data_IF_451598505917
#
_entry.id   IF_451598505917
#
_cell.length_a   1.000
_cell.length_b   1.000
_cell.length_c   1.000
_cell.angle_alpha   90.00
_cell.angle_beta   90.00
_cell.angle_gamma   90.00
#
_symmetry.space_group_name_H-M   'P 1'
#
loop_
_entity.id
_entity.type
_entity.pdbx_description
1 polymer ?
#
# COMPACT_ATOMS: atom_id res chain seq x y z
N UNK A 1 -2.27 -10.37 10.62
CA UNK A 1 -2.00 -8.97 10.82
C UNK A 1 -3.92 -8.13 10.48
N UNK A 2 -3.82 -7.43 11.48
CA UNK A 2 -5.12 -6.45 10.89
C UNK A 2 -5.32 -6.38 9.44
N UNK A 3 -6.36 -6.05 8.83
CA UNK A 3 -7.18 -5.88 7.62
C UNK A 3 -6.80 -3.66 7.84
N UNK A 4 -5.90 -3.74 7.78
CA UNK A 4 -5.68 -2.42 7.94
C UNK A 4 -5.27 -1.62 6.00
N UNK A 5 -5.98 -0.65 6.11
CA UNK A 5 -6.13 0.03 4.65
C UNK A 5 -4.19 0.84 4.38
N UNK A 6 -4.01 0.46 3.79
CA UNK A 6 -2.85 0.86 3.16
C UNK A 6 -2.88 2.27 1.80
N UNK A 7 -1.47 2.68 1.22
CA UNK A 7 -1.24 3.12 0.49
C UNK A 7 0.28 3.58 0.16
N UNK A 8 1.06 3.45 -0.43
CA UNK A 8 2.63 3.58 -1.01
C UNK A 8 2.38 3.96 -2.22
N UNK A 9 3.14 4.88 -2.13
CA UNK A 9 3.69 5.48 -3.71
C UNK A 9 4.97 7.03 -3.65
N UNK A 10 4.65 7.31 -4.82
CA UNK A 10 5.45 8.48 -5.02
C UNK A 10 5.26 10.13 -5.68
N UNK A 11 5.13 10.76 -5.01
CA UNK A 11 4.88 12.50 -5.63
C UNK A 11 5.71 13.39 -6.06
N UNK A 12 5.12 13.99 -7.10
CA UNK A 12 6.31 14.84 -8.23
C UNK A 12 6.01 15.89 -8.08
N UNK A 13 6.75 16.62 -7.82
CA UNK A 13 6.50 17.87 -7.89
C UNK A 13 7.27 19.10 -8.83
N UNK A 14 7.51 19.95 -9.07
CA UNK A 14 8.41 20.63 -10.02
C UNK A 14 9.26 21.25 -9.42
N UNK A 15 10.40 21.37 -9.63
CA UNK A 15 11.62 21.86 -9.10
C UNK A 15 11.57 23.27 -9.00
N UNK A 16 11.13 23.67 -9.78
CA UNK A 16 11.04 25.57 -9.91
C UNK A 16 10.28 25.84 -8.95
N UNK A 17 9.18 25.51 -9.00
CA UNK A 17 8.08 25.02 -7.53
C UNK A 17 8.71 24.64 -6.07
N UNK A 18 9.72 23.98 -6.24
CA UNK A 18 9.86 23.38 -4.80
C UNK A 18 11.40 24.79 -4.27
N UNK A 19 11.94 25.29 -5.41
CA UNK A 19 13.19 25.69 -5.39
C UNK A 19 12.53 27.35 -4.86
N UNK A 20 11.20 27.52 -5.10
CA UNK A 20 10.79 28.88 -4.48
C UNK A 20 9.84 28.42 -3.18
N UNK A 21 9.80 27.48 -3.01
CA UNK A 21 8.60 26.97 -1.53
C UNK A 21 9.05 26.70 -0.93
N UNK A 22 10.77 26.12 -0.68
CA UNK A 22 11.53 24.94 -0.21
C UNK A 22 11.31 24.92 1.30
N UNK A 23 11.22 26.30 1.57
CA UNK A 23 11.36 25.90 3.80
C UNK A 23 9.63 25.42 3.50
N UNK A 24 8.65 26.26 2.86
CA UNK A 24 7.46 25.59 3.27
C UNK A 24 7.62 23.93 2.80
N UNK A 25 7.97 23.47 1.53
CA UNK A 25 7.66 21.91 1.28
C UNK A 25 8.45 20.81 2.33
N UNK A 26 9.73 21.52 2.79
CA UNK A 26 10.41 20.79 3.60
C UNK A 26 9.83 20.71 5.04
N UNK A 27 9.50 21.64 5.12
CA UNK A 27 8.72 21.82 6.91
C UNK A 27 7.28 20.65 6.56
N UNK A 28 6.57 21.22 5.52
CA UNK A 28 5.29 20.20 5.32
C UNK A 28 6.01 18.91 5.03
N UNK A 29 6.80 18.12 4.86
CA UNK A 29 7.39 16.77 4.58
C UNK A 29 8.15 16.26 6.04
N UNK A 30 8.66 17.03 7.11
CA UNK A 30 9.57 17.04 8.37
C UNK A 30 8.09 16.58 9.35
N UNK A 31 7.09 17.22 9.34
CA UNK A 31 5.75 17.00 9.78
C UNK A 31 5.43 15.56 9.98
N UNK A 32 5.22 14.45 8.66
CA UNK A 32 5.00 13.24 8.62
C UNK A 32 6.08 12.56 8.99
N UNK A 33 7.34 13.11 8.82
CA UNK A 33 8.52 12.43 9.20
C UNK A 33 8.68 12.02 11.18
N UNK A 34 7.96 13.52 11.50
CA UNK A 34 7.73 12.74 13.09
C UNK A 34 6.61 11.80 13.46
N UNK A 35 6.88 11.05 14.52
CA UNK A 35 6.00 9.98 15.01
C UNK A 35 4.00 11.11 15.09
N UNK A 36 3.64 10.38 14.26
CA UNK A 36 1.87 10.94 14.29
C UNK A 36 0.84 10.20 15.48
N UNK A 37 -0.03 10.55 15.45
CA UNK A 37 -0.91 9.88 15.47
C UNK A 37 -1.91 9.40 14.83
N UNK A 38 -2.00 7.85 14.57
CA UNK A 38 -2.22 6.87 13.80
C UNK A 38 -3.81 6.89 13.91
N UNK A 39 -4.81 8.00 14.59
CA UNK A 39 -6.04 7.63 14.41
C UNK A 39 -6.90 8.34 13.58
N UNK A 40 -6.14 9.37 12.58
CA UNK A 40 -6.32 10.05 11.89
C UNK A 40 -6.24 9.74 9.72
N UNK A 41 -6.86 10.42 8.88
CA UNK A 41 -6.62 10.13 7.38
C UNK A 41 -5.68 10.98 6.98
N UNK A 42 -4.89 10.35 6.49
CA UNK A 42 -3.52 10.93 5.64
C UNK A 42 -2.25 10.21 5.50
N UNK A 43 -1.17 10.85 5.16
CA UNK A 43 -0.09 10.21 5.46
C UNK A 43 0.47 9.63 6.42
N UNK A 44 0.95 8.51 6.73
CA UNK A 44 1.84 8.10 8.14
C UNK A 44 3.30 8.40 7.41
N UNK A 45 3.66 8.65 6.65
CA UNK A 45 4.77 8.91 6.08
C UNK A 45 5.23 9.72 4.89
N UNK A 46 6.38 10.82 5.04
CA UNK A 46 6.62 11.40 3.41
C UNK A 46 8.25 11.62 3.33
N UNK A 47 8.92 11.40 2.64
CA UNK A 47 10.27 11.78 2.76
C UNK A 47 10.76 11.99 1.27
N UNK A 48 11.58 12.84 1.07
CA UNK A 48 12.74 13.22 -0.10
C UNK A 48 13.26 11.68 -0.67
N UNK A 49 13.06 11.44 -1.58
CA UNK A 49 13.23 10.25 -2.20
C UNK A 49 14.76 10.57 -3.08
N UNK A 50 14.25 11.52 -4.03
CA UNK A 50 15.33 12.11 -4.85
C UNK A 50 15.20 13.45 -5.51
N UNK A 51 15.47 14.43 -5.25
CA UNK A 51 16.33 15.45 -6.27
C UNK A 51 16.64 15.51 -7.72
N UNK A 52 15.94 15.58 -9.36
CA UNK A 52 16.06 15.63 -10.06
C UNK A 52 16.55 16.64 -11.08
N UNK A 53 16.75 17.04 -12.09
CA UNK A 53 17.07 18.35 -12.65
C UNK A 53 15.83 18.71 -12.91
N UNK A 54 14.82 18.39 -13.12
CA UNK A 54 13.50 18.72 -13.07
C UNK A 54 12.30 18.84 -12.08
N UNK A 55 12.58 17.75 -11.13
CA UNK A 55 11.29 17.42 -10.45
C UNK A 55 12.46 17.18 -8.60
N UNK A 56 11.42 17.26 -7.82
CA UNK A 56 11.44 17.10 -6.42
C UNK A 56 10.73 15.13 -6.20
N UNK A 57 11.19 14.28 -6.20
CA UNK A 57 10.12 13.01 -5.84
C UNK A 57 10.56 12.61 -4.49
N UNK A 58 9.13 12.52 -4.53
CA UNK A 58 8.69 12.24 -2.52
C UNK A 58 8.18 10.78 -2.67
N UNK A 59 8.80 9.71 -1.64
CA UNK A 59 8.24 8.74 -1.44
C UNK A 59 7.19 8.92 -0.01
N UNK A 60 5.93 8.29 -0.28
CA UNK A 60 4.66 8.62 0.85
C UNK A 60 4.11 7.60 1.45
N UNK A 61 4.05 6.88 2.27
CA UNK A 61 2.95 6.08 2.83
C UNK A 61 1.78 6.62 3.79
N UNK A 62 0.59 5.75 3.67
CA UNK A 62 -0.59 6.03 4.25
C UNK A 62 -0.70 4.54 5.09
N UNK A 63 -1.26 4.78 6.15
CA UNK A 63 -1.63 3.30 7.03
C UNK A 63 -2.87 3.70 8.18
N UNK A 64 -3.60 2.92 7.84
CA UNK A 64 -4.80 2.96 9.60
C UNK A 64 -5.75 3.12 8.57
N UNK A 65 -6.67 4.59 8.73
CA UNK A 65 -7.91 5.23 8.05
C UNK A 65 -7.17 6.06 7.32
N UNK A 66 -7.21 4.98 5.60
CA UNK A 66 -7.15 5.50 4.49
C UNK A 66 -8.28 5.26 3.61
N UNK A 67 -8.89 6.37 3.20
CA UNK A 67 -9.43 6.72 1.70
C UNK A 67 -9.26 8.08 0.74
N UNK A 68 -8.80 8.36 -0.37
CA UNK A 68 -8.36 9.46 -0.97
C UNK A 68 -9.53 10.18 -0.97
N UNK A 69 -10.89 10.23 -0.49
CA UNK A 69 -11.98 11.30 -0.10
C UNK A 69 -11.83 12.32 1.09
N UNK A 70 -11.22 11.57 2.02
CA UNK A 70 -11.21 11.90 2.87
C UNK A 70 -9.37 12.48 3.40
N UNK A 71 -8.64 11.64 2.64
CA UNK A 71 -6.99 11.81 2.65
C UNK A 71 -6.71 12.97 1.97
N UNK A 72 -7.65 13.51 1.11
CA UNK A 72 -7.39 14.90 0.31
C UNK A 72 -7.86 15.98 0.96
N UNK A 73 -8.64 16.07 2.07
CA UNK A 73 -9.32 17.28 2.62
C UNK A 73 -8.52 17.11 3.99
N UNK A 74 -7.73 16.18 4.41
CA UNK A 74 -6.80 16.28 5.49
C UNK A 74 -5.47 16.55 5.60
N UNK A 75 -5.17 16.09 3.96
CA UNK A 75 -3.82 16.35 3.74
C UNK A 75 -3.82 17.66 2.51
N UNK A 76 -4.88 18.58 2.08
CA UNK A 76 -4.28 19.33 1.12
C UNK A 76 -5.66 20.46 1.23
N UNK A 77 -6.40 19.92 2.20
CA UNK A 77 -7.96 20.97 2.35
C UNK A 77 -7.27 22.08 3.18
N UNK A 78 -8.02 23.41 2.62
CA UNK A 78 -8.30 24.59 3.18
C UNK A 78 -9.26 25.20 4.86
N UNK A 79 -9.81 23.75 5.21
CA UNK A 79 -10.97 24.15 5.89
C UNK A 79 -10.46 24.09 7.44
N UNK A 80 -10.74 25.22 8.36
CA UNK A 80 -10.73 25.92 9.39
C UNK A 80 -10.51 24.67 10.69
N UNK A 81 -10.83 23.81 10.52
CA UNK A 81 -11.08 22.42 11.96
C UNK A 81 -9.79 21.87 12.08
N UNK A 82 -8.28 22.73 12.16
CA UNK A 82 -7.16 21.68 11.97
C UNK A 82 -5.85 22.34 12.26
N UNK A 83 -6.35 22.38 13.36
CA UNK A 83 -4.69 22.97 14.20
C UNK A 83 -4.02 21.54 14.42
N UNK A 84 -4.68 20.82 14.60
CA UNK A 84 -3.65 19.23 14.38
C UNK A 84 -3.16 18.46 13.78
N UNK A 85 -3.67 19.61 12.15
CA UNK A 85 -3.32 18.61 11.22
C UNK A 85 -2.03 19.14 10.33
N UNK A 86 -1.07 19.00 9.83
CA UNK A 86 -0.18 19.51 8.97
C UNK A 86 -0.12 21.44 8.97
N UNK A 87 1.01 22.13 10.15
CA UNK A 87 0.73 23.28 9.94
C UNK A 87 0.36 24.07 8.66
N UNK A 88 1.11 23.59 7.65
CA UNK A 88 1.80 24.23 6.25
C UNK A 88 0.76 23.84 5.31
N UNK A 89 -0.15 22.93 5.31
CA UNK A 89 -1.04 22.28 4.40
C UNK A 89 -2.22 23.20 3.80
N UNK A 90 -2.33 24.59 4.58
CA UNK A 90 -3.04 25.56 3.87
C UNK A 90 -2.39 26.47 3.09
N UNK A 91 -1.26 27.14 3.44
CA UNK A 91 -0.23 27.81 2.64
C UNK A 91 0.58 26.61 1.33
N UNK A 92 0.16 25.71 1.63
CA UNK A 92 0.78 24.72 0.45
C UNK A 92 0.07 24.77 -0.96
N UNK A 93 -1.47 24.56 -0.11
CA UNK A 93 -2.14 24.69 -1.32
C UNK A 93 -2.69 25.52 -2.05
N UNK A 94 -2.62 26.61 -1.15
CA UNK A 94 -2.70 28.18 -1.83
C UNK A 94 -1.81 28.79 -2.55
N UNK A 95 -0.06 27.65 -2.42
CA UNK A 95 1.12 27.95 -3.49
C UNK A 95 0.52 27.25 -4.45
N UNK A 96 0.34 25.97 -4.60
CA UNK A 96 0.01 25.16 -5.22
C UNK A 96 -0.97 25.34 -7.02
N UNK A 97 -1.71 26.66 -5.86
CA UNK A 97 -2.89 27.21 -6.90
C UNK A 97 -2.71 28.10 -7.55
N UNK A 98 -1.47 29.17 -6.61
CA UNK A 98 -1.30 30.51 -7.27
C UNK A 98 -0.21 30.28 -8.51
N UNK A 99 0.86 28.87 -8.56
CA UNK A 99 1.82 28.42 -9.15
C UNK A 99 0.77 27.75 -10.66
N UNK A 100 -0.20 27.38 -10.30
CA UNK A 100 -1.22 26.42 -11.43
C UNK A 100 -0.53 25.32 -11.07
N UNK A 101 0.42 24.74 -10.25
CA UNK A 101 1.17 23.57 -9.78
C UNK A 101 0.18 22.71 -9.77
N UNK A 102 0.18 21.56 -10.29
CA UNK A 102 -0.29 20.18 -10.65
C UNK A 102 0.76 19.11 -9.51
N UNK A 103 0.26 18.04 -8.77
CA UNK A 103 1.20 17.03 -8.33
C UNK A 103 0.23 15.94 -8.89
N UNK A 104 1.71 15.28 -9.40
CA UNK A 104 1.62 14.08 -10.08
C UNK A 104 2.43 12.87 -9.10
N UNK A 105 0.56 12.28 -8.72
CA UNK A 105 0.98 10.86 -7.87
C UNK A 105 0.95 9.47 -8.40
N UNK A 106 2.05 8.44 -7.99
CA UNK A 106 1.72 7.17 -8.64
C UNK A 106 1.62 6.09 -7.44
N UNK A 107 0.82 5.51 -7.05
CA UNK A 107 0.50 4.19 -5.60
C UNK A 107 -0.13 3.75 -6.04
N UNK A 108 0.11 2.43 -5.40
CA UNK A 108 -0.66 1.51 -4.84
C UNK A 108 -1.45 2.00 -3.89
N UNK A 109 -3.00 1.14 -3.67
CA UNK A 109 -4.15 1.43 -2.87
C UNK A 109 -4.71 0.64 -2.70
N UNK A 110 -4.51 -0.48 -1.11
CA UNK A 110 -4.94 -1.18 -0.86
C UNK A 110 -6.38 -1.56 0.55
N UNK A 111 -7.38 -2.01 0.27
CA UNK A 111 -8.24 -1.97 0.93
C UNK A 111 -8.93 -3.04 1.27
N UNK A 112 -8.21 -3.95 2.03
CA UNK A 112 -8.82 -5.36 2.42
C UNK A 112 -10.31 -5.29 3.23
N UNK A 113 -10.64 -4.16 3.74
CA UNK A 113 -12.94 -4.78 3.93
C UNK A 113 -13.50 -4.42 3.01
N UNK A 114 -13.04 -3.91 1.49
CA UNK A 114 -13.76 -3.76 0.80
C UNK A 114 -12.98 -4.60 -0.67
N UNK A 115 -12.13 -5.70 -0.25
CA UNK A 115 -11.46 -6.53 -1.33
C UNK A 115 -10.62 -5.66 -3.05
N UNK A 116 -10.53 -4.29 -2.34
CA UNK A 116 -9.94 -3.08 -3.64
C UNK A 116 -8.33 -3.30 -2.91
N UNK A 117 -7.71 -3.34 -4.39
CA UNK A 117 -6.38 -3.30 -4.73
C UNK A 117 -6.14 -2.61 -5.85
N UNK A 118 -5.33 -1.27 -6.56
CA UNK A 118 -5.32 -1.02 -6.95
C UNK A 118 -4.04 -0.32 -7.49
N UNK A 119 -3.53 -0.14 -8.60
CA UNK A 119 -2.32 0.69 -8.93
C UNK A 119 -3.32 2.19 -9.90
N UNK A 120 -2.72 3.33 -9.48
CA UNK A 120 -3.37 4.70 -9.61
C UNK A 120 -2.02 5.83 -10.19
N UNK A 121 -1.79 6.19 -11.28
CA UNK A 121 -1.65 7.55 -11.39
C UNK A 121 -2.69 8.69 -11.27
N UNK A 122 -2.24 9.59 -10.85
CA UNK A 122 -3.68 11.24 -10.71
C UNK A 122 -2.31 12.01 -10.56
N UNK A 123 -3.23 13.30 -11.17
CA UNK A 123 -3.05 14.44 -10.81
C UNK A 123 -3.91 14.94 -9.75
N UNK A 124 -3.49 15.74 -8.95
CA UNK A 124 -3.60 16.78 -7.77
C UNK A 124 -4.01 17.89 -8.40
N UNK A 125 -4.72 18.21 -8.24
CA UNK A 125 -5.30 19.80 -9.07
C UNK A 125 -5.81 20.59 -7.63
N UNK A 126 -5.74 21.79 -7.28
CA UNK A 126 -6.30 22.86 -6.31
C UNK A 126 -7.15 23.88 -7.05
N UNK A 127 -8.32 24.05 -6.73
CA UNK A 127 -9.31 24.87 -7.14
C UNK A 127 -9.97 25.78 -6.07
N UNK A 128 -10.25 27.36 -6.50
CA UNK A 128 -11.01 28.19 -5.72
C UNK A 128 -12.42 28.40 -5.83
N UNK A 129 -12.97 27.87 -4.76
CA UNK A 129 -14.39 28.02 -4.42
C UNK A 129 -14.89 28.71 -3.36
N UNK A 130 -15.60 29.71 -3.52
CA UNK A 130 -16.07 30.71 -2.52
C UNK A 130 -14.52 31.04 -1.16
N UNK A 131 -13.84 31.22 -1.71
CA UNK A 131 -12.34 32.11 -1.41
C UNK A 131 -11.81 30.66 -0.51
N UNK A 132 -12.02 29.56 -0.51
CA UNK A 132 -11.40 28.34 0.18
C UNK A 132 -10.95 27.66 -1.22
N UNK A 133 -9.84 27.09 -0.86
CA UNK A 133 -8.92 25.71 -2.02
C UNK A 133 -9.62 24.58 -1.48
N UNK A 134 -9.84 23.80 -2.77
CA UNK A 134 -10.37 22.05 -2.34
C UNK A 134 -9.18 21.61 -3.40
N UNK A 135 -8.73 20.99 -3.13
CA UNK A 135 -8.17 19.49 -3.44
C UNK A 135 -8.71 18.64 -4.47
N UNK A 136 -8.63 18.65 -5.81
CA UNK A 136 -9.82 17.48 -6.43
C UNK A 136 -8.39 16.95 -7.10
N UNK A 137 -8.63 15.14 -7.35
CA UNK A 137 -7.97 14.42 -7.96
C UNK A 137 -8.24 13.90 -9.47
N UNK A 138 -7.77 14.05 -10.68
CA UNK A 138 -7.70 13.25 -11.95
C UNK A 138 -7.12 12.23 -12.47
N UNK A 139 -7.97 11.04 -12.16
CA UNK A 139 -7.20 10.03 -12.82
C UNK A 139 -6.81 9.84 -13.71
N UNK A 140 -5.27 9.54 -13.89
CA UNK A 140 -4.74 9.21 -15.29
C UNK A 140 -4.96 7.98 -15.60
N UNK A 141 -4.42 7.25 -14.66
CA UNK A 141 -4.52 5.33 -14.90
C UNK A 141 -4.91 5.30 -14.20
N UNK A 142 -5.72 3.78 -13.96
CA UNK A 142 -6.28 2.87 -12.95
C UNK A 142 -6.37 1.79 -13.29
N UNK A 143 -5.40 0.58 -12.71
CA UNK A 143 -5.45 -0.72 -12.90
C UNK A 143 -5.98 -1.44 -11.79
N UNK A 144 -8.00 -1.93 -11.60
CA UNK A 144 -7.88 -2.98 -10.62
C UNK A 144 -7.34 -4.50 -10.25
N UNK A 145 -6.85 -4.49 -9.93
CA UNK A 145 -5.94 -6.04 -9.24
C UNK A 145 -6.46 -6.94 -8.89
N UNK A 146 -6.50 -7.87 -9.40
CA UNK A 146 -7.45 -9.08 -8.77
C UNK A 146 -7.16 -9.02 -7.59
N UNK A 147 -7.88 -8.87 -6.27
CA UNK A 147 -7.52 -9.47 -4.72
C UNK A 147 -7.22 -10.62 -4.58
N UNK A 148 -5.98 -10.94 -5.04
CA UNK A 148 -5.66 -12.55 -4.42
C UNK A 148 -4.07 -12.00 -3.82
N UNK A 149 -3.37 -13.14 -3.25
CA UNK A 149 -2.05 -13.54 -2.45
C UNK A 149 -0.87 -12.89 -3.34
N UNK A 150 -0.62 -13.48 -4.57
CA UNK A 150 -0.10 -13.05 -5.89
C UNK A 150 0.26 -11.58 -5.36
N UNK A 151 -1.20 -11.18 -6.27
CA UNK A 151 -1.40 -9.69 -6.13
C UNK A 151 -0.48 -8.45 -5.09
N UNK A 152 -1.15 -9.30 -3.88
CA UNK A 152 -0.84 -8.09 -2.71
C UNK A 152 0.66 -8.78 -2.26
N UNK A 153 1.38 -9.51 -2.63
CA UNK A 153 2.71 -10.28 -2.37
C UNK A 153 3.80 -8.99 -3.72
N UNK A 154 3.17 -8.36 -4.81
CA UNK A 154 3.53 -8.40 -5.70
C UNK A 154 3.48 -6.80 -5.42
N UNK A 155 2.98 -6.30 -5.17
CA UNK A 155 2.27 -5.27 -4.87
C UNK A 155 3.22 -4.56 -3.10
N UNK A 156 3.78 -5.50 -2.68
CA UNK A 156 4.30 -5.06 -1.47
C UNK A 156 3.33 -4.98 -0.42
N UNK A 157 2.29 -5.02 -0.60
CA UNK A 157 1.51 -4.54 0.97
C UNK A 157 1.12 -5.47 1.91
N UNK A 158 1.25 -7.21 1.11
CA UNK A 158 1.31 -8.12 2.36
C UNK A 158 2.45 -9.10 2.16
N UNK A 159 3.50 -9.44 3.08
CA UNK A 159 4.44 -10.15 3.28
C UNK A 159 4.01 -11.64 2.65
N UNK A 160 5.04 -11.96 1.90
CA UNK A 160 4.81 -13.49 1.41
C UNK A 160 5.92 -13.91 -0.11
N UNK A 161 5.35 -15.32 -0.82
CA UNK A 161 6.21 -15.86 -1.25
C UNK A 161 5.85 -16.16 -2.81
N UNK A 162 6.51 -15.61 -4.16
CA UNK A 162 5.72 -16.00 -4.95
C UNK A 162 6.41 -17.23 -5.91
N UNK A 163 5.56 -17.63 -7.08
CA UNK A 163 6.23 -18.85 -7.29
C UNK A 163 6.91 -19.12 -8.57
N UNK A 164 6.92 -17.99 -9.17
CA UNK A 164 7.10 -17.83 -10.04
C UNK A 164 9.23 -16.82 -10.03
N UNK A 165 9.08 -16.53 -8.83
CA UNK A 165 10.83 -16.35 -8.32
C UNK A 165 11.25 -17.25 -7.72
N UNK A 166 12.36 -17.51 -8.16
CA UNK A 166 13.49 -19.04 -7.52
C UNK A 166 13.99 -19.28 -5.83
N UNK A 167 14.06 -17.66 -6.13
CA UNK A 167 14.60 -17.34 -4.59
C UNK A 167 13.59 -17.26 -3.57
N UNK A 168 12.61 -16.78 -3.85
CA UNK A 168 10.94 -16.95 -3.28
C UNK A 168 10.81 -18.38 -2.90
N UNK A 169 10.84 -19.50 -3.63
CA UNK A 169 10.29 -21.09 -3.85
C UNK A 169 11.38 -21.43 -2.99
N UNK A 170 12.84 -21.09 -3.14
CA UNK A 170 13.40 -21.75 -1.74
C UNK A 170 13.45 -21.44 -0.46
N UNK A 171 13.14 -19.79 -0.27
CA UNK A 171 12.73 -19.92 1.17
C UNK A 171 11.39 -20.14 1.56
N UNK A 172 10.27 -20.41 1.02
CA UNK A 172 8.83 -20.71 1.00
C UNK A 172 9.17 -22.47 1.60
N UNK A 173 10.00 -22.92 0.60
CA UNK A 173 10.57 -24.72 1.36
C UNK A 173 11.07 -24.26 2.59
N UNK A 174 11.89 -23.78 2.58
CA UNK A 174 12.27 -23.54 4.28
C UNK A 174 11.08 -23.43 5.00
N UNK A 175 10.50 -22.45 4.96
CA UNK A 175 9.11 -22.24 6.01
C UNK A 175 8.38 -23.34 6.11
N UNK A 176 8.24 -23.90 4.70
CA UNK A 176 6.63 -24.98 4.55
C UNK A 176 7.68 -25.87 5.64
N UNK A 177 9.10 -26.52 6.16
CA UNK A 177 9.77 -27.47 7.15
C UNK A 177 9.89 -26.84 8.00
N UNK A 178 9.83 -25.88 8.41
CA UNK A 178 9.66 -25.49 9.85
C UNK A 178 7.79 -25.23 9.87
N UNK A 179 7.08 -24.82 9.34
CA UNK A 179 5.73 -25.38 9.23
C UNK A 179 5.37 -26.83 9.84
N UNK A 180 5.71 -27.66 9.08
CA UNK A 180 5.37 -28.79 9.06
C UNK A 180 5.95 -29.90 10.30
N UNK A 181 6.87 -29.05 10.41
CA UNK A 181 7.34 -29.68 12.37
C UNK A 181 6.98 -29.32 13.02
N UNK A 182 6.36 -28.29 13.27
CA UNK A 182 5.07 -27.85 14.14
C UNK A 182 4.23 -28.40 14.05
N UNK A 183 3.62 -28.22 12.97
CA UNK A 183 1.86 -28.68 12.99
C UNK A 183 1.72 -30.35 12.31
N UNK A 184 2.94 -31.34 12.76
CA UNK A 184 2.87 -32.53 12.32
C UNK A 184 1.82 -33.59 12.56
N UNK A 185 1.16 -32.73 13.92
CA UNK A 185 -0.23 -33.92 14.43
C UNK A 185 -1.57 -33.62 14.09
N UNK A 186 -1.77 -32.55 13.21
CA UNK A 186 -2.60 -31.61 12.22
C UNK A 186 -2.80 -32.48 10.95
N UNK A 187 -1.34 -32.33 10.15
CA UNK A 187 -1.33 -32.70 8.58
C UNK A 187 -1.39 -34.64 8.70
N UNK A 188 -2.27 -34.77 7.83
CA UNK A 188 -2.81 -35.74 7.45
C UNK A 188 -1.10 -36.37 6.60
N UNK A 189 -0.80 -35.83 5.70
CA UNK A 189 0.09 -36.58 5.15
C UNK A 189 1.45 -36.50 5.92
N UNK A 190 1.94 -37.65 6.39
CA UNK A 190 3.10 -38.13 7.31
C UNK A 190 4.55 -37.85 6.50
N UNK A 191 4.42 -37.75 4.77
CA UNK A 191 5.86 -37.23 4.23
C UNK A 191 6.02 -35.85 4.08
N UNK A 192 7.14 -35.16 4.69
CA UNK A 192 7.02 -33.54 4.02
C UNK A 192 7.67 -33.60 2.58
N UNK A 193 7.62 -34.54 1.95
CA UNK A 193 7.75 -34.54 0.23
C UNK A 193 6.41 -34.24 -0.09
N UNK A 194 5.44 -35.33 0.22
CA UNK A 194 3.90 -35.16 -0.41
C UNK A 194 3.51 -34.00 -0.14
N UNK A 195 3.37 -33.48 1.31
CA UNK A 195 2.68 -32.50 1.77
C UNK A 195 3.11 -31.09 1.02
N UNK A 196 4.57 -30.88 0.99
CA UNK A 196 5.16 -29.71 0.29
C UNK A 196 4.65 -29.97 -1.24
N UNK A 197 4.67 -30.87 -2.02
CA UNK A 197 4.15 -31.14 -3.18
C UNK A 197 2.40 -30.53 -3.13
N UNK A 198 1.87 -31.18 -2.52
CA UNK A 198 0.55 -30.39 -2.38
C UNK A 198 0.36 -29.44 -1.90
N UNK A 199 0.97 -28.62 -1.01
CA UNK A 199 1.11 -27.13 -0.70
C UNK A 199 1.60 -26.66 -1.59
N UNK A 200 2.44 -26.71 -2.75
CA UNK A 200 3.24 -26.10 -4.02
C UNK A 200 1.78 -26.03 -4.71
N UNK A 201 1.04 -26.73 -5.48
CA UNK A 201 0.28 -27.33 -6.55
C UNK A 201 -1.21 -26.49 -6.14
N UNK A 202 -1.45 -26.19 -4.68
CA UNK A 202 -2.69 -25.79 -3.99
C UNK A 202 -2.55 -24.31 -4.05
N UNK A 203 -1.19 -23.41 -4.02
CA UNK A 203 -0.51 -22.25 -4.03
C UNK A 203 -0.53 -21.79 -5.87
N UNK A 204 -0.64 -23.08 -6.63
CA UNK A 204 -0.18 -22.62 -7.94
C UNK A 204 -2.09 -22.99 -8.71
N UNK A 205 -2.83 -23.23 -7.93
CA UNK A 205 -4.12 -23.73 -8.77
C UNK A 205 -5.40 -23.12 -7.81
N UNK A 206 -4.91 -22.53 -6.69
CA UNK A 206 -6.12 -21.77 -6.06
C UNK A 206 -6.52 -20.52 -6.44
N UNK A 207 -7.34 -19.79 -6.76
CA UNK A 207 -7.82 -18.57 -7.24
C UNK A 207 -7.12 -17.20 -6.16
N UNK A 208 -7.23 -17.85 -5.15
CA UNK A 208 -7.16 -16.96 -3.44
C UNK A 208 -5.70 -16.38 -3.75
N UNK A 209 -5.07 -17.74 -4.01
CA UNK A 209 -3.25 -17.66 -3.81
C UNK A 209 -2.52 -17.26 -5.19
N UNK A 210 -3.63 -17.66 -6.54
CA UNK A 210 -3.04 -17.40 -7.80
C UNK A 210 -1.09 -17.41 -7.98
N UNK A 211 -0.95 -18.33 -7.59
CA UNK A 211 0.72 -19.10 -7.21
C UNK A 211 1.47 -18.09 -6.87
N UNK A 212 0.83 -17.01 -5.64
CA UNK A 212 1.74 -16.42 -4.75
C UNK A 212 0.86 -16.48 -3.07
N UNK A 213 1.49 -16.73 -2.46
CA UNK A 213 1.04 -16.89 -0.58
C UNK A 213 1.47 -15.62 0.18
N UNK A 214 0.56 -15.44 0.85
CA UNK A 214 0.90 -14.39 2.02
C UNK A 214 1.21 -15.60 3.06
N UNK A 215 2.35 -14.85 3.73
CA UNK A 215 2.90 -15.54 5.05
C UNK A 215 2.01 -15.71 6.30
N UNK A 216 0.83 -14.60 6.60
CA UNK A 216 -0.28 -14.91 8.03
C UNK A 216 -0.77 -16.05 7.20
N UNK A 217 -1.30 -16.61 6.49
CA UNK A 217 -1.85 -17.78 6.15
C UNK A 217 -1.38 -18.95 6.84
N UNK A 218 0.11 -18.93 6.65
CA UNK A 218 1.14 -20.29 7.35
C UNK A 218 1.08 -19.74 8.98
N UNK A 219 0.87 -18.56 9.03
CA UNK A 219 1.60 -18.07 10.62
C UNK A 219 0.19 -17.82 11.44
N UNK A 220 -0.78 -17.33 11.32
CA UNK A 220 -1.80 -16.64 12.29
C UNK A 220 -2.83 -18.05 12.31
N UNK A 221 -3.18 -18.56 11.30
CA UNK A 221 -3.90 -19.86 10.97
C UNK A 221 -3.82 -21.17 10.59
N UNK A 222 -2.43 -21.67 10.95
CA UNK A 222 -2.15 -22.96 10.38
C UNK A 222 -3.59 -24.39 9.82
N UNK A 223 -4.71 -24.03 10.73
CA UNK A 223 -5.47 -25.40 10.74
C UNK A 223 -6.53 -25.04 9.59
N UNK A 224 -6.71 -23.37 9.59
CA UNK A 224 -7.95 -23.07 8.44
C UNK A 224 -7.17 -23.23 7.24
N UNK A 225 -6.02 -22.45 6.91
CA UNK A 225 -4.63 -23.03 5.72
C UNK A 225 -5.00 -24.79 5.21
N UNK A 226 -4.66 -25.31 5.99
CA UNK A 226 -4.61 -26.82 5.85
C UNK A 226 -6.16 -27.36 5.59
N UNK A 227 -7.32 -26.89 6.08
CA UNK A 227 -8.70 -27.26 5.55
C UNK A 227 -8.63 -26.38 4.12
N UNK A 228 -8.51 -25.58 3.76
CA UNK A 228 -8.81 -24.99 2.61
C UNK A 228 -7.98 -25.67 1.46
N UNK A 229 -6.60 -25.78 1.99
CA UNK A 229 -5.75 -27.06 0.80
C UNK A 229 -6.71 -27.98 0.74
N UNK A 230 -7.44 -28.85 1.75
CA UNK A 230 -7.54 -29.88 1.14
C UNK A 230 -8.67 -30.18 0.85
N UNK A 231 -9.57 -29.01 0.64
CA UNK A 231 -10.57 -28.83 0.25
C UNK A 231 -10.65 -28.70 -1.73
N UNK A 232 -9.66 -27.42 -1.40
CA UNK A 232 -9.21 -27.15 -3.03
C UNK A 232 -8.98 -28.53 -4.09
N UNK A 233 -8.10 -29.35 -3.23
CA UNK A 233 -6.82 -30.15 -3.79
C UNK A 233 -8.04 -31.43 -3.95
N UNK A 234 -9.13 -31.47 -3.40
CA UNK A 234 -10.49 -32.87 -3.62
C UNK A 234 -11.01 -32.58 -4.96
N UNK A 235 -11.38 -31.04 -5.41
CA UNK A 235 -12.36 -30.70 -6.38
C UNK A 235 -11.38 -30.37 -8.03
N UNK A 236 -9.65 -30.53 -7.80
CA UNK A 236 -9.03 -30.66 -8.90
C UNK A 236 -8.72 -32.01 -9.27
#
# INVERSE_FOLDING_TARGET
>A
MANISTAFGRMYIDRTFYEKNRELIDNWIDFYQTPQKYEWYGFSYVEVEELTEDELWLRFNGEGRWNWADTLKYVFASDDFESQFNPYKKQLTQKLYEASQNILMEYVDYEPGYEILVEREVNLQVEKYNDKYETSMVINYDIDLEYNDYNKVMCGVEIGYKLDDLEEVEALQEHLMAFYEENKEMIREKNFRSFSKDVMRYIKEDKKLNKGICVFRLNDDPGMFLEDMEESLKIA
#
